data_IF_980040069192
#
_entry.id   IF_980040069192
#
_cell.length_a   1.000
_cell.length_b   1.000
_cell.length_c   1.000
_cell.angle_alpha   90.00
_cell.angle_beta   90.00
_cell.angle_gamma   90.00
#
_symmetry.space_group_name_H-M   'P 1'
#
loop_
_entity.id
_entity.type
_entity.pdbx_description
1 polymer ?
#
# COMPACT_ATOMS: atom_id res chain seq x y z
N UNK A 1 34.28 -59.31 18.18
CA UNK A 1 33.00 -58.14 17.54
C UNK A 1 31.70 -57.75 18.49
N UNK A 2 31.88 -58.74 19.53
CA UNK A 2 30.27 -58.43 20.44
C UNK A 2 30.81 -57.17 21.40
N UNK A 3 31.69 -56.73 21.42
CA UNK A 3 31.77 -55.39 22.27
C UNK A 3 32.14 -53.68 21.48
N UNK A 4 32.35 -54.24 20.06
CA UNK A 4 32.39 -53.00 19.18
C UNK A 4 30.75 -52.67 19.25
N UNK A 5 29.83 -53.55 18.80
CA UNK A 5 28.52 -53.09 19.26
C UNK A 5 27.92 -52.83 19.50
N UNK A 6 28.27 -52.48 20.89
CA UNK A 6 27.53 -52.68 22.31
C UNK A 6 28.52 -51.17 22.59
N UNK A 7 29.46 -50.80 22.13
CA UNK A 7 29.99 -49.66 22.35
C UNK A 7 29.34 -48.40 21.55
N UNK A 8 29.02 -49.31 19.94
CA UNK A 8 28.38 -48.23 19.33
C UNK A 8 26.82 -47.49 19.92
N UNK A 9 26.12 -48.87 19.97
CA UNK A 9 24.52 -48.80 20.88
C UNK A 9 24.56 -47.98 22.04
N UNK A 10 26.16 -47.55 22.84
CA UNK A 10 25.75 -47.05 23.69
C UNK A 10 26.34 -45.26 23.51
N UNK A 11 26.84 -45.20 22.16
CA UNK A 11 27.53 -44.09 21.52
C UNK A 11 26.12 -43.51 21.69
N UNK A 12 25.21 -43.82 20.22
CA UNK A 12 24.26 -43.82 19.89
C UNK A 12 23.08 -42.99 21.04
N UNK A 13 22.77 -43.83 21.76
CA UNK A 13 21.99 -43.73 23.64
C UNK A 13 22.74 -42.30 23.86
N UNK A 14 24.26 -42.00 23.97
CA UNK A 14 24.45 -40.73 24.58
C UNK A 14 23.90 -39.41 23.77
N UNK A 15 24.45 -39.70 22.59
CA UNK A 15 24.16 -38.94 21.35
C UNK A 15 22.68 -38.61 21.14
N UNK A 16 22.03 -39.68 21.31
CA UNK A 16 20.17 -38.83 21.41
C UNK A 16 19.66 -38.17 22.61
N UNK A 17 20.20 -38.38 23.85
CA UNK A 17 20.21 -37.72 25.01
C UNK A 17 20.38 -36.89 25.17
N UNK A 18 22.10 -36.37 24.60
CA UNK A 18 22.03 -35.10 24.18
C UNK A 18 22.01 -34.16 23.44
N UNK A 19 21.10 -34.81 22.37
CA UNK A 19 20.72 -33.88 21.16
C UNK A 19 19.10 -33.57 21.66
N UNK A 20 18.63 -34.37 22.66
CA UNK A 20 17.11 -33.60 23.37
C UNK A 20 16.94 -32.88 24.65
N UNK A 21 18.55 -32.53 25.04
CA UNK A 21 18.82 -31.40 25.94
C UNK A 21 18.41 -29.94 25.49
N UNK A 22 17.07 -29.99 25.65
CA UNK A 22 17.25 -28.38 25.51
C UNK A 22 17.07 -27.68 24.28
N UNK A 23 16.34 -27.90 23.58
CA UNK A 23 15.93 -26.44 22.49
C UNK A 23 14.61 -25.97 23.82
N UNK A 24 15.50 -24.70 23.82
CA UNK A 24 14.58 -23.73 25.21
C UNK A 24 13.41 -23.39 23.64
N UNK A 25 12.65 -23.95 23.99
CA UNK A 25 11.05 -23.70 23.64
C UNK A 25 10.13 -21.70 24.13
N UNK A 26 11.40 -21.44 24.01
CA UNK A 26 11.01 -20.28 24.15
C UNK A 26 10.12 -19.69 23.02
N UNK A 27 9.33 -19.39 23.14
CA UNK A 27 8.14 -18.43 21.55
C UNK A 27 9.93 -17.43 21.23
N UNK A 28 9.73 -17.13 20.24
CA UNK A 28 10.51 -16.48 19.82
C UNK A 28 9.87 -15.07 19.25
N UNK A 29 10.55 -14.13 19.99
CA UNK A 29 9.56 -12.72 20.17
C UNK A 29 8.56 -12.54 19.01
N UNK A 30 8.01 -12.50 19.35
CA UNK A 30 6.47 -11.63 18.53
C UNK A 30 7.36 -10.46 17.84
N UNK A 31 7.61 -10.30 16.38
CA UNK A 31 7.86 -9.16 15.56
C UNK A 31 7.25 -7.85 16.31
N UNK A 32 8.21 -7.21 16.57
CA UNK A 32 7.45 -5.82 17.08
C UNK A 32 6.55 -5.52 16.10
N UNK A 33 5.15 -5.22 16.66
CA UNK A 33 4.14 -4.67 15.53
C UNK A 33 4.73 -3.65 14.87
N UNK A 34 3.80 -3.56 13.75
CA UNK A 34 4.51 -2.29 13.06
C UNK A 34 3.55 -0.99 14.00
N UNK A 35 4.99 0.38 13.68
CA UNK A 35 4.50 1.48 14.54
C UNK A 35 3.08 2.06 14.00
N UNK A 36 2.24 2.40 15.25
CA UNK A 36 1.16 3.58 14.95
C UNK A 36 1.28 4.38 14.60
N UNK A 37 -0.10 4.96 13.56
CA UNK A 37 -0.45 5.89 12.60
C UNK A 37 -0.20 7.33 13.67
N UNK A 38 0.20 8.21 13.17
CA UNK A 38 0.23 9.24 13.93
C UNK A 38 -0.07 10.55 12.97
N UNK A 39 -1.21 11.51 14.04
CA UNK A 39 -1.38 12.61 12.91
C UNK A 39 -0.54 13.34 11.92
N UNK A 40 -0.87 13.68 10.79
CA UNK A 40 -0.48 14.74 9.79
C UNK A 40 -0.72 16.17 9.31
N UNK A 41 -0.54 17.28 9.17
CA UNK A 41 -1.32 18.49 8.75
C UNK A 41 -1.80 17.83 7.32
N UNK A 42 -0.86 17.12 6.38
CA UNK A 42 -1.71 16.99 5.22
C UNK A 42 -0.80 17.69 4.09
N UNK A 43 -0.01 18.81 4.74
CA UNK A 43 0.73 19.97 4.13
C UNK A 43 2.39 19.64 3.35
N UNK A 44 3.14 19.16 4.49
CA UNK A 44 4.59 18.75 4.15
C UNK A 44 5.03 17.36 5.05
N UNK A 45 5.82 16.90 4.08
CA UNK A 45 6.48 17.07 2.72
C UNK A 45 5.55 16.57 1.73
N UNK A 46 4.30 16.01 2.16
CA UNK A 46 3.57 15.79 1.03
C UNK A 46 1.81 15.90 0.88
N UNK A 47 1.26 16.75 -0.47
CA UNK A 47 0.07 17.14 0.08
C UNK A 47 -1.08 16.00 -0.54
N UNK A 48 -1.87 16.24 1.02
CA UNK A 48 -2.81 14.92 0.90
C UNK A 48 -4.07 15.33 0.25
N UNK A 49 -4.16 16.06 -0.41
CA UNK A 49 -4.81 16.50 -1.32
C UNK A 49 -4.91 16.08 -2.44
N UNK A 50 -3.57 16.16 -2.88
CA UNK A 50 -3.05 15.83 -4.15
C UNK A 50 -2.94 14.18 -4.30
N UNK A 51 -2.46 13.62 -3.34
CA UNK A 51 -2.64 12.13 -3.11
C UNK A 51 -3.89 11.45 -3.42
N UNK A 52 -5.27 12.10 -2.43
CA UNK A 52 -6.61 12.12 -2.50
C UNK A 52 -7.03 12.10 -4.12
N UNK A 53 -6.47 12.85 -5.04
CA UNK A 53 -6.60 13.26 -6.16
C UNK A 53 -6.46 12.07 -7.14
N UNK A 54 -5.01 11.86 -6.83
CA UNK A 54 -4.41 10.97 -7.92
C UNK A 54 -4.66 9.47 -7.32
N UNK A 55 -5.06 9.53 -5.96
CA UNK A 55 -5.98 7.63 -5.56
C UNK A 55 -7.31 7.46 -6.48
N UNK A 56 -7.90 8.71 -6.29
CA UNK A 56 -9.55 8.75 -7.32
C UNK A 56 -9.09 8.64 -8.58
N UNK A 57 -8.35 9.31 -9.59
CA UNK A 57 -8.14 8.89 -10.55
C UNK A 57 -7.05 7.81 -10.93
N UNK A 58 -6.14 6.83 -10.17
CA UNK A 58 -6.14 5.92 -10.14
C UNK A 58 -6.85 4.64 -10.27
N UNK A 59 -7.53 4.87 -9.34
CA UNK A 59 -8.99 3.60 -9.05
C UNK A 59 -9.60 3.66 -10.30
N UNK A 60 -9.97 4.80 -10.96
CA UNK A 60 -10.60 4.81 -12.30
C UNK A 60 -9.41 4.17 -13.41
N UNK A 61 -8.42 4.16 -13.45
CA UNK A 61 -7.48 3.91 -14.74
C UNK A 61 -6.92 1.98 -13.98
N UNK A 62 -7.69 1.41 -13.11
CA UNK A 62 -7.81 0.06 -12.60
C UNK A 62 -8.78 -0.41 -13.02
N UNK A 63 -10.03 0.26 -14.30
CA UNK A 63 -11.11 -0.20 -14.90
C UNK A 63 -11.98 -0.31 -13.88
N UNK A 64 -12.43 0.65 -12.43
CA UNK A 64 -13.74 0.94 -11.64
C UNK A 64 -14.25 2.38 -12.24
N UNK A 65 -15.16 2.31 -11.45
CA UNK A 65 -16.13 3.67 -11.68
C UNK A 65 -15.30 4.54 -11.38
N UNK A 66 -15.31 6.16 -12.07
CA UNK A 66 -15.00 6.78 -11.86
C UNK A 66 -15.42 7.19 -10.56
N UNK A 67 -14.60 8.11 -9.74
CA UNK A 67 -14.73 8.66 -8.54
C UNK A 67 -14.51 10.31 -8.29
N UNK A 68 -14.98 11.56 -8.52
CA UNK A 68 -14.39 12.41 -8.12
C UNK A 68 -13.70 12.43 -6.40
N UNK A 69 -12.57 13.21 -6.38
CA UNK A 69 -12.50 13.80 -4.65
C UNK A 69 -13.55 14.85 -4.14
N UNK A 70 -13.99 14.69 -3.28
CA UNK A 70 -14.70 16.15 -2.20
C UNK A 70 -13.75 16.39 -1.39
N UNK A 71 -13.48 15.86 -0.13
CA UNK A 71 -12.79 16.37 0.79
C UNK A 71 -12.09 15.69 1.51
N UNK A 72 -11.09 15.84 2.41
CA UNK A 72 -10.65 15.06 3.60
C UNK A 72 -11.13 14.44 4.40
N UNK A 73 -10.68 13.32 5.04
CA UNK A 73 -11.18 12.66 6.06
C UNK A 73 -10.26 12.51 7.54
N UNK A 74 -9.24 12.09 7.12
CA UNK A 74 -8.27 11.87 7.89
C UNK A 74 -6.78 12.19 7.56
N UNK A 75 -5.86 12.31 8.03
CA UNK A 75 -4.27 12.59 7.26
C UNK A 75 -3.07 11.99 8.41
N UNK A 76 -2.95 10.82 7.97
CA UNK A 76 -1.88 10.60 9.16
C UNK A 76 -0.33 9.98 8.27
N UNK A 77 0.40 9.62 9.43
CA UNK A 77 1.72 8.86 9.07
C UNK A 77 2.38 8.06 9.78
N UNK A 78 3.28 7.23 8.94
CA UNK A 78 4.02 6.26 9.99
C UNK A 78 5.39 6.11 9.31
N UNK A 79 6.06 5.42 10.03
CA UNK A 79 7.76 4.72 9.41
C UNK A 79 7.79 3.42 9.73
N UNK A 80 8.07 2.72 8.69
CA UNK A 80 8.13 1.29 8.80
C UNK A 80 9.50 1.24 8.12
N UNK A 81 10.48 0.56 8.60
CA UNK A 81 11.86 0.31 8.09
C UNK A 81 12.62 1.39 7.74
N UNK A 82 12.78 2.66 8.77
CA UNK A 82 13.20 3.89 7.79
C UNK A 82 12.41 4.51 6.64
N UNK A 83 11.22 4.12 5.88
CA UNK A 83 10.35 4.07 5.12
C UNK A 83 9.25 5.14 5.43
N UNK A 84 9.10 6.52 5.03
CA UNK A 84 7.89 7.64 5.29
C UNK A 84 6.69 6.26 4.85
N UNK A 85 5.73 6.37 5.30
CA UNK A 85 4.32 5.76 4.46
C UNK A 85 3.32 7.34 5.18
N UNK A 86 2.63 7.42 4.59
CA UNK A 86 1.28 8.42 4.27
C UNK A 86 -0.19 7.88 4.35
N UNK A 87 -0.98 7.94 5.09
CA UNK A 87 -2.32 7.59 5.07
C UNK A 87 -2.98 8.91 4.94
N UNK A 88 -4.08 8.45 4.17
CA UNK A 88 -5.10 9.87 3.77
C UNK A 88 -6.21 9.20 3.40
N UNK A 89 -7.55 9.29 4.81
CA UNK A 89 -8.79 8.43 4.23
C UNK A 89 -9.52 10.15 3.51
N UNK A 90 -10.58 9.62 2.74
CA UNK A 90 -10.78 10.82 1.82
C UNK A 90 -12.05 9.90 1.61
N UNK A 91 -13.04 11.40 1.23
CA UNK A 91 -14.01 11.48 0.87
C UNK A 91 -14.70 11.45 -0.89
N UNK A 92 -14.95 10.74 -1.75
CA UNK A 92 -15.44 10.36 -3.32
C UNK A 92 -16.33 10.63 -3.35
N UNK A 93 -16.63 11.37 -4.80
CA UNK A 93 -18.59 10.71 -4.96
C UNK A 93 -17.93 10.43 -6.59
N UNK A 94 -19.19 9.42 -6.88
CA UNK A 94 -19.06 8.48 -7.88
C UNK A 94 -19.84 9.44 -9.04
N UNK A 95 -18.91 10.11 -10.27
CA UNK A 95 -19.71 10.43 -11.64
C UNK A 95 -19.78 9.42 -12.48
N UNK A 96 -20.28 10.09 -13.51
CA UNK A 96 -20.41 9.42 -14.71
C UNK A 96 -19.04 9.54 -15.25
N UNK A 97 -18.33 8.93 -15.71
CA UNK A 97 -16.83 8.98 -16.35
C UNK A 97 -17.54 9.60 -18.08
N UNK A 98 -16.89 11.02 -18.20
CA UNK A 98 -16.84 11.38 -19.50
C UNK A 98 -15.75 11.00 -19.98
N UNK A 99 -15.97 11.93 -21.47
CA UNK A 99 -14.25 11.24 -22.28
C UNK A 99 -12.97 12.27 -21.68
N UNK A 100 -11.92 11.42 -21.94
CA UNK A 100 -11.04 12.21 -21.62
C UNK A 100 -10.75 13.54 -22.12
N UNK A 101 -10.57 14.75 -21.41
CA UNK A 101 -10.38 16.28 -22.48
C UNK A 101 -9.76 16.35 -23.48
N UNK A 102 -9.48 16.68 -24.60
CA UNK A 102 -8.53 16.30 -25.68
C UNK A 102 -8.53 17.97 -25.80
N UNK A 103 -6.86 18.36 -25.82
CA UNK A 103 -6.95 19.88 -26.24
C UNK A 103 -6.42 19.48 -27.53
N UNK A 104 -6.55 20.36 -28.72
CA UNK A 104 -6.58 20.24 -29.93
C UNK A 104 -6.05 21.20 -30.01
N UNK A 105 -4.41 21.52 -31.03
CA UNK A 105 -4.01 22.43 -31.03
C UNK A 105 -3.51 22.17 -32.61
N UNK A 106 -3.84 23.01 -33.81
CA UNK A 106 -3.47 22.42 -35.09
C UNK A 106 -3.84 21.31 -35.77
N UNK A 107 -4.74 20.94 -35.75
CA UNK A 107 -5.64 19.41 -36.03
C UNK A 107 -4.91 18.23 -35.19
N UNK A 108 -3.68 18.57 -34.20
CA UNK A 108 -3.57 17.37 -33.17
C UNK A 108 -4.25 17.65 -32.07
N UNK A 109 -5.21 16.67 -31.64
CA UNK A 109 -5.56 16.48 -30.43
C UNK A 109 -4.90 15.25 -29.33
N UNK A 110 -4.41 16.22 -28.44
CA UNK A 110 -3.69 15.21 -26.97
C UNK A 110 -4.36 14.64 -25.94
N UNK A 111 -4.77 13.67 -25.32
CA UNK A 111 -5.61 13.20 -24.33
C UNK A 111 -4.63 14.06 -23.17
N UNK A 112 -5.71 15.38 -22.13
CA UNK A 112 -4.28 16.01 -21.19
C UNK A 112 -4.37 15.20 -19.94
N UNK A 113 -4.97 14.19 -19.71
CA UNK A 113 -5.15 13.19 -19.06
C UNK A 113 -6.25 13.87 -17.88
N UNK A 114 -6.94 14.63 -17.57
CA UNK A 114 -8.16 15.03 -17.16
C UNK A 114 -9.53 14.85 -18.11
N UNK A 115 -10.45 14.42 -16.90
CA UNK A 115 -11.46 13.37 -17.19
C UNK A 115 -12.38 14.91 -16.79
N UNK A 116 -12.96 15.04 -18.23
CA UNK A 116 -14.38 15.72 -18.62
C UNK A 116 -15.64 14.94 -17.91
N UNK A 117 -16.00 15.55 -16.53
CA UNK A 117 -17.14 14.77 -15.91
C UNK A 117 -18.24 15.93 -15.68
N UNK A 118 -19.29 14.76 -16.78
CA UNK A 118 -21.11 15.52 -16.54
C UNK A 118 -21.80 15.79 -15.50
N UNK A 119 -22.02 14.71 -14.73
CA UNK A 119 -22.38 14.30 -13.54
C UNK A 119 -22.09 13.90 -12.53
N UNK A 120 -21.77 14.21 -10.90
CA UNK A 120 -21.70 13.53 -9.67
C UNK A 120 -23.04 13.29 -9.04
N UNK A 121 -23.36 12.34 -8.88
CA UNK A 121 -24.32 11.46 -8.39
C UNK A 121 -24.09 10.44 -7.11
N UNK A 122 -25.24 10.29 -6.05
CA UNK A 122 -25.19 9.77 -4.92
C UNK A 122 -24.25 10.36 -3.87
N UNK A 123 -23.87 9.19 -2.65
CA UNK A 123 -23.49 9.55 -1.24
C UNK A 123 -22.26 9.92 -1.51
N UNK A 124 -21.57 10.42 -0.88
CA UNK A 124 -20.07 10.61 -0.58
C UNK A 124 -19.42 9.12 -0.21
N UNK A 125 -18.30 8.38 -0.77
CA UNK A 125 -18.26 7.13 -0.36
C UNK A 125 -16.57 7.32 -0.24
N UNK A 126 -16.50 6.04 1.23
CA UNK A 126 -15.27 6.45 1.77
C UNK A 126 -13.66 5.68 1.08
N UNK A 127 -12.76 6.30 0.93
CA UNK A 127 -11.70 5.83 0.35
C UNK A 127 -10.44 6.15 1.30
N UNK A 128 -9.52 4.87 1.64
CA UNK A 128 -8.00 5.62 1.74
C UNK A 128 -7.17 5.14 0.89
N UNK A 129 -6.21 6.31 0.38
CA UNK A 129 -4.89 6.27 0.22
C UNK A 129 -4.03 5.73 1.06
N UNK A 130 -2.98 5.05 0.58
CA UNK A 130 -1.26 4.70 1.30
C UNK A 130 -0.55 4.76 0.01
N UNK A 131 -0.02 5.93 0.48
CA UNK A 131 1.63 6.53 -0.40
C UNK A 131 2.84 5.87 0.67
N UNK A 132 4.01 4.80 -0.81
CA UNK A 132 4.87 4.81 0.50
C UNK A 132 6.03 6.32 -0.30
N UNK A 133 6.36 6.59 0.77
CA UNK A 133 7.55 7.84 0.02
C UNK A 133 9.36 7.23 0.58
N UNK A 134 8.97 6.23 -0.76
CA UNK A 134 10.48 6.07 -0.96
C UNK A 134 10.23 5.25 -2.41
N UNK A 135 11.56 5.55 -3.06
CA UNK A 135 12.27 5.40 -4.34
C UNK A 135 12.63 3.69 -4.12
N UNK A 136 12.29 2.76 -4.76
CA UNK A 136 13.17 1.79 -4.75
C UNK A 136 12.70 1.11 -6.35
N UNK A 137 14.06 0.56 -6.46
CA UNK A 137 14.23 0.36 -7.99
C UNK A 137 13.36 1.59 -9.01
N UNK A 138 13.85 3.19 -8.78
CA UNK A 138 12.84 3.82 -9.36
C UNK A 138 11.40 3.71 -9.62
N UNK A 139 10.59 3.45 -8.18
CA UNK A 139 9.55 3.03 -8.28
C UNK A 139 9.00 3.62 -7.17
N UNK A 140 7.91 4.56 -7.23
CA UNK A 140 6.75 5.25 -5.73
C UNK A 140 5.61 3.78 -6.41
N UNK A 141 4.91 4.28 -4.63
CA UNK A 141 3.92 3.65 -4.86
C UNK A 141 2.74 4.16 -4.05
N UNK A 142 1.85 4.04 -4.59
CA UNK A 142 -0.14 4.76 -4.34
C UNK A 142 -0.70 3.07 -3.94
N UNK A 143 -1.30 2.88 -3.37
CA UNK A 143 -2.13 2.40 -2.96
C UNK A 143 -3.65 2.51 -2.91
N UNK A 144 -5.07 2.87 -3.28
CA UNK A 144 -6.07 3.59 -3.09
C UNK A 144 -7.18 2.09 -2.41
N UNK A 145 -7.97 2.37 -1.77
CA UNK A 145 -8.84 0.52 -0.82
C UNK A 145 -9.87 2.19 -0.78
N UNK A 146 -11.45 1.36 -1.41
CA UNK A 146 -12.62 1.72 -1.39
C UNK A 146 -12.83 0.83 0.11
N UNK A 147 -13.31 1.82 0.95
CA UNK A 147 -13.58 1.35 2.62
C UNK A 147 -14.80 0.55 2.94
N UNK A 148 -15.74 1.05 2.27
CA UNK A 148 -16.96 0.38 1.36
C UNK A 148 -17.39 -1.11 1.22
N UNK A 149 -16.42 -1.72 0.60
CA UNK A 149 -16.17 -2.17 -0.37
C UNK A 149 -15.28 -3.68 0.26
N UNK A 150 -16.23 -5.03 0.16
CA UNK A 150 -15.29 -6.30 0.25
C UNK A 150 -14.55 -6.65 -0.49
N UNK A 151 -13.08 -5.79 0.12
CA UNK A 151 -12.14 -6.05 -0.28
C UNK A 151 -11.07 -5.70 -1.80
N UNK A 152 -12.12 -4.44 -2.35
CA UNK A 152 -10.80 -4.08 -3.50
C UNK A 152 -10.53 -2.80 -3.32
N UNK A 153 -9.60 -3.24 -3.74
CA UNK A 153 -7.90 -2.30 -3.79
C UNK A 153 -7.42 -2.47 -5.18
N UNK A 154 -6.85 -1.16 -5.27
CA UNK A 154 -5.82 -0.95 -6.74
C UNK A 154 -4.83 -0.69 -6.24
N UNK A 155 -2.95 -0.51 -6.88
CA UNK A 155 -2.24 -0.16 -6.70
C UNK A 155 -1.62 0.34 -7.99
N UNK A 156 -1.01 1.53 -8.08
CA UNK A 156 0.10 1.41 -9.14
C UNK A 156 1.91 1.52 -8.44
N UNK A 157 2.36 1.24 -9.48
CA UNK A 157 3.81 1.59 -8.98
C UNK A 157 4.32 3.17 -10.30
N UNK A 158 4.85 3.93 -10.02
CA UNK A 158 4.72 4.85 -10.31
C UNK A 158 6.40 5.18 -10.84
N UNK A 159 6.55 4.41 -12.01
CA UNK A 159 8.24 5.02 -12.53
C UNK A 159 8.53 6.15 -12.41
N UNK A 160 9.71 6.64 -11.50
CA UNK A 160 10.41 7.71 -10.82
C UNK A 160 11.57 8.23 -11.98
N UNK A 161 11.85 8.82 -12.73
CA UNK A 161 12.90 9.03 -13.54
C UNK A 161 13.62 10.31 -12.55
N UNK A 162 14.68 10.07 -12.06
CA UNK A 162 15.97 10.98 -11.85
C UNK A 162 16.20 12.02 -13.12
N UNK A 163 15.73 12.95 -12.80
CA UNK A 163 16.22 14.12 -13.78
C UNK A 163 17.28 15.03 -13.37
#
# INVERSE_FOLDING_TARGET
>A
MKYLITSILLAIAIFVTISARKSDSRPAPLPPSPPEWKYWDGKKPLNAKLIATDAAMLWYECGHKYFKFVKLGSTEKRKIDGIPRFRVKYYAKKCKSGKPEKRCRNGKCVKTGRIIVSKCKGKNELFQAIFKNEVINDKLRLNVTKLDSKGRSCAIIIKYHYH
#
